data_IF_855402893752
#
_entry.id   IF_855402893752
#
_cell.length_a   1.000
_cell.length_b   1.000
_cell.length_c   1.000
_cell.angle_alpha   90.00
_cell.angle_beta   90.00
_cell.angle_gamma   90.00
#
_symmetry.space_group_name_H-M   'P 1'
#
loop_
_entity.id
_entity.type
_entity.pdbx_description
1 polymer ?
#
# COMPACT_ATOMS: atom_id res chain seq x y z
N UNK A 1 -21.70 0.13 21.18
CA UNK A 1 -20.91 0.98 21.70
C UNK A 1 -19.07 -0.11 21.43
N UNK A 2 -19.28 -1.63 22.20
CA UNK A 2 -17.79 -2.22 22.31
C UNK A 2 -18.03 -2.61 20.76
N UNK A 3 -18.48 -2.69 19.99
CA UNK A 3 -17.96 -2.79 18.77
C UNK A 3 -16.71 -1.72 18.22
N UNK A 4 -17.29 -0.42 18.67
CA UNK A 4 -16.37 0.80 18.14
C UNK A 4 -15.00 0.72 18.52
N UNK A 5 -15.01 0.32 19.75
CA UNK A 5 -13.81 0.39 21.05
C UNK A 5 -12.84 -0.69 20.37
N UNK A 6 -13.32 -1.95 19.60
CA UNK A 6 -12.47 -3.06 19.33
C UNK A 6 -12.10 -2.97 17.73
N UNK A 7 -12.96 -1.95 17.16
CA UNK A 7 -12.34 -1.36 15.60
C UNK A 7 -11.34 -0.30 15.65
N UNK A 8 -11.42 0.54 16.75
CA UNK A 8 -10.54 1.51 16.92
C UNK A 8 -9.00 0.79 17.22
N UNK A 9 -9.30 -0.01 17.79
CA UNK A 9 -7.95 -0.61 18.31
C UNK A 9 -7.26 -1.87 17.06
N UNK A 10 -8.64 -2.29 16.35
CA UNK A 10 -7.76 -2.90 14.91
C UNK A 10 -7.63 -1.98 13.92
N UNK A 11 -7.41 -0.81 13.91
CA UNK A 11 -7.73 0.07 12.47
C UNK A 11 -6.74 -0.21 11.18
N UNK A 12 -5.99 -0.76 11.37
CA UNK A 12 -5.24 -1.48 10.77
C UNK A 12 -5.69 -2.07 9.53
N UNK A 13 -6.46 -2.99 9.80
CA UNK A 13 -7.39 -3.69 8.93
C UNK A 13 -8.54 -2.96 8.14
N UNK A 14 -8.71 -1.80 8.21
CA UNK A 14 -9.93 -1.71 7.94
C UNK A 14 -9.46 -1.05 6.83
N UNK A 15 -10.79 -0.70 5.57
CA UNK A 15 -10.76 -0.13 4.64
C UNK A 15 -10.74 1.16 4.85
N UNK A 16 -9.97 2.09 3.81
CA UNK A 16 -10.19 3.71 4.08
C UNK A 16 -11.65 4.47 4.25
N UNK A 17 -12.20 3.55 3.49
CA UNK A 17 -13.94 3.96 3.68
C UNK A 17 -14.40 3.98 5.11
N UNK A 18 -13.85 2.70 5.64
CA UNK A 18 -14.36 2.59 7.12
C UNK A 18 -13.41 3.16 8.26
N UNK A 19 -12.25 3.37 8.00
CA UNK A 19 -11.77 4.58 8.67
C UNK A 19 -12.46 5.60 8.65
N UNK A 20 -12.48 6.59 7.43
CA UNK A 20 -13.02 7.82 7.19
C UNK A 20 -14.38 7.85 8.21
N UNK A 21 -15.56 6.62 8.04
CA UNK A 21 -16.28 6.46 8.82
C UNK A 21 -16.25 6.44 10.38
N UNK A 22 -15.39 6.01 10.67
CA UNK A 22 -14.80 6.30 12.07
C UNK A 22 -14.33 7.34 12.73
N UNK A 23 -13.37 8.03 11.71
CA UNK A 23 -13.13 9.24 12.01
C UNK A 23 -14.38 10.56 12.28
N UNK A 24 -15.31 10.29 11.12
CA UNK A 24 -16.52 10.99 11.33
C UNK A 24 -17.24 10.69 12.65
N UNK A 25 -17.90 9.63 12.61
CA UNK A 25 -18.26 9.34 13.87
C UNK A 25 -17.49 9.83 15.27
N UNK A 26 -16.11 9.50 15.50
CA UNK A 26 -15.32 10.58 16.62
C UNK A 26 -15.88 11.65 16.22
N UNK A 27 -15.58 12.20 15.65
CA UNK A 27 -15.70 13.87 15.20
C UNK A 27 -17.24 14.41 15.46
N UNK A 28 -18.03 13.39 14.96
CA UNK A 28 -19.55 13.59 15.64
C UNK A 28 -19.95 13.65 16.89
N UNK A 29 -19.22 12.91 17.66
CA UNK A 29 -19.17 12.29 19.35
C UNK A 29 -18.90 13.30 19.99
N UNK A 30 -18.20 13.73 19.73
CA UNK A 30 -17.06 15.06 20.43
C UNK A 30 -17.87 16.15 19.82
N UNK A 31 -18.39 16.74 18.30
CA UNK A 31 -19.08 17.71 18.35
C UNK A 31 -20.42 17.86 19.22
N UNK A 32 -21.15 16.44 19.07
CA UNK A 32 -22.47 16.46 19.83
C UNK A 32 -22.28 16.38 21.50
N UNK A 33 -20.96 16.53 22.12
CA UNK A 33 -21.17 16.60 23.54
C UNK A 33 -20.59 18.21 23.35
N UNK A 34 -20.18 18.76 22.69
CA UNK A 34 -19.98 20.36 22.72
C UNK A 34 -20.93 20.84 22.45
N UNK A 35 -22.31 20.46 21.48
CA UNK A 35 -23.00 21.24 21.08
C UNK A 35 -24.33 21.09 22.56
N UNK A 36 -24.20 19.69 22.59
CA UNK A 36 -24.92 19.85 24.16
C UNK A 36 -24.51 20.59 25.50
N UNK A 37 -22.97 20.72 25.56
CA UNK A 37 -22.63 21.64 26.59
C UNK A 37 -22.87 23.31 26.45
N UNK A 38 -23.08 23.84 25.01
CA UNK A 38 -23.28 24.85 24.57
C UNK A 38 -24.67 25.36 24.95
N UNK A 39 -25.89 24.58 24.39
CA UNK A 39 -27.66 25.05 25.19
C UNK A 39 -27.23 25.96 26.29
N UNK A 40 -26.73 25.33 27.09
CA UNK A 40 -27.01 26.24 28.52
C UNK A 40 -26.12 27.75 28.36
N UNK A 41 -25.11 27.49 27.94
CA UNK A 41 -23.74 29.19 27.64
C UNK A 41 -25.30 29.80 26.98
N UNK A 42 -25.65 29.57 25.78
CA UNK A 42 -26.45 30.38 25.19
C UNK A 42 -27.27 30.81 25.68
N UNK A 43 -28.06 30.58 26.71
CA UNK A 43 -29.03 31.14 27.48
C UNK A 43 -28.12 32.29 28.36
N UNK A 44 -27.33 32.11 28.49
CA UNK A 44 -26.55 33.14 29.13
C UNK A 44 -25.85 34.30 28.33
N UNK A 45 -25.36 34.29 27.06
CA UNK A 45 -24.89 35.41 26.29
C UNK A 45 -26.42 36.39 25.79
N UNK A 46 -26.25 37.50 25.75
CA UNK A 46 -27.44 38.31 25.54
C UNK A 46 -27.03 38.53 23.90
N UNK A 47 -27.54 37.22 23.02
CA UNK A 47 -27.73 37.07 21.84
C UNK A 47 -29.18 37.17 21.25
N UNK A 48 -29.54 37.97 20.34
CA UNK A 48 -30.88 38.37 19.49
C UNK A 48 -31.69 37.19 19.96
N UNK A 49 -33.23 37.14 20.25
CA UNK A 49 -34.07 35.59 20.37
C UNK A 49 -33.91 34.75 19.25
N UNK A 50 -33.43 34.96 17.82
CA UNK A 50 -33.28 34.50 16.65
C UNK A 50 -32.17 34.00 16.65
N UNK A 51 -30.90 34.34 16.91
CA UNK A 51 -29.79 33.43 16.71
C UNK A 51 -29.72 32.37 17.85
N UNK A 52 -30.39 32.77 19.30
CA UNK A 52 -30.75 31.75 20.08
C UNK A 52 -31.32 30.36 19.87
N UNK A 53 -31.87 30.79 18.94
CA UNK A 53 -33.30 29.50 18.94
C UNK A 53 -32.56 28.48 17.14
N UNK A 54 -32.29 29.56 16.34
CA UNK A 54 -32.07 28.95 14.65
C UNK A 54 -30.75 28.55 14.87
N UNK A 55 -29.61 29.02 15.58
CA UNK A 55 -28.42 27.76 15.70
C UNK A 55 -28.23 26.76 16.14
N UNK A 56 -28.78 26.42 17.37
CA UNK A 56 -29.18 25.12 17.91
C UNK A 56 -29.59 24.27 17.57
N UNK A 57 -31.16 24.69 16.56
CA UNK A 57 -31.83 24.00 15.48
C UNK A 57 -31.19 23.61 14.58
N UNK A 58 -30.17 24.40 14.25
CA UNK A 58 -29.69 24.12 13.01
C UNK A 58 -28.70 23.04 13.00
N UNK A 59 -27.54 23.14 14.11
CA UNK A 59 -26.37 22.27 14.81
C UNK A 59 -27.47 21.23 14.51
N UNK A 60 -28.35 21.00 15.74
CA UNK A 60 -29.00 19.62 15.47
C UNK A 60 -29.85 19.14 14.58
N UNK A 61 -29.80 20.05 13.13
CA UNK A 61 -30.58 19.52 12.37
C UNK A 61 -29.13 18.67 11.49
N UNK A 62 -28.05 19.32 11.32
CA UNK A 62 -26.84 18.60 10.40
C UNK A 62 -25.85 17.62 11.42
N UNK A 63 -26.26 17.45 12.63
CA UNK A 63 -25.82 16.35 13.65
C UNK A 63 -26.68 14.99 12.79
N UNK A 64 -28.35 15.39 12.60
CA UNK A 64 -28.86 14.16 12.16
C UNK A 64 -28.52 14.03 10.53
N UNK A 65 -28.54 14.83 9.74
CA UNK A 65 -27.89 14.72 8.71
C UNK A 65 -26.89 14.20 8.49
N UNK A 66 -25.48 14.17 9.31
CA UNK A 66 -24.33 13.82 9.44
C UNK A 66 -24.10 11.80 9.49
N UNK A 67 -25.47 11.42 10.64
CA UNK A 67 -25.80 10.16 11.26
C UNK A 67 -26.55 9.49 10.21
N UNK A 68 -27.03 10.22 9.44
CA UNK A 68 -28.22 9.79 7.85
C UNK A 68 -27.10 9.58 7.41
N UNK A 69 -26.02 10.58 6.78
CA UNK A 69 -25.12 9.89 6.04
C UNK A 69 -24.29 9.00 5.41
N UNK A 70 -24.07 8.36 7.12
CA UNK A 70 -23.39 7.52 7.65
C UNK A 70 -23.74 6.44 7.50
N UNK A 71 -24.95 6.34 7.86
CA UNK A 71 -26.28 5.26 7.51
C UNK A 71 -26.10 4.28 6.21
N UNK A 72 -26.24 5.67 5.21
CA UNK A 72 -26.29 5.49 3.83
C UNK A 72 -25.20 5.25 3.22
N UNK A 73 -24.27 5.28 3.65
CA UNK A 73 -22.22 4.77 3.26
C UNK A 73 -22.16 5.93 2.48
N UNK A 74 -22.69 6.81 2.56
CA UNK A 74 -22.13 8.74 2.10
C UNK A 74 -21.33 9.13 3.00
N UNK A 75 -19.64 8.49 3.03
CA UNK A 75 -18.54 8.54 4.25
C UNK A 75 -18.06 10.16 3.92
N UNK A 76 -17.93 10.64 2.82
CA UNK A 76 -17.14 11.53 2.24
C UNK A 76 -17.88 13.35 2.60
N UNK A 77 -19.41 12.73 2.19
CA UNK A 77 -20.23 13.65 2.61
C UNK A 77 -20.45 14.09 4.16
N UNK A 78 -20.76 12.89 4.55
CA UNK A 78 -20.79 12.83 6.07
C UNK A 78 -19.74 13.84 6.96
N UNK A 79 -18.67 13.50 6.36
CA UNK A 79 -17.15 14.60 6.60
C UNK A 79 -17.94 15.78 6.56
N UNK A 80 -17.80 16.42 5.36
CA UNK A 80 -17.80 17.86 5.06
C UNK A 80 -19.37 18.38 5.98
N UNK A 81 -20.29 17.64 5.95
CA UNK A 81 -21.69 18.26 7.43
C UNK A 81 -20.88 18.19 8.56
N UNK A 82 -20.08 17.17 9.31
CA UNK A 82 -19.24 17.31 10.09
C UNK A 82 -18.30 18.90 10.21
N UNK A 83 -17.63 19.01 9.46
CA UNK A 83 -17.00 20.03 9.46
C UNK A 83 -17.77 21.35 8.98
N UNK A 84 -18.69 21.67 8.42
CA UNK A 84 -19.68 22.56 8.70
C UNK A 84 -20.29 23.31 9.94
N UNK A 85 -20.72 21.68 10.50
CA UNK A 85 -21.07 21.71 12.05
C UNK A 85 -20.41 22.27 13.08
N UNK A 86 -18.96 21.93 12.75
CA UNK A 86 -18.31 22.66 13.49
C UNK A 86 -17.45 24.30 13.20
N UNK A 87 -17.89 24.34 11.45
CA UNK A 87 -17.39 25.73 11.75
C UNK A 87 -18.61 26.82 12.19
N UNK A 88 -19.78 26.18 12.24
CA UNK A 88 -21.19 27.30 12.68
C UNK A 88 -20.51 27.39 14.14
N UNK A 89 -20.67 26.30 14.32
CA UNK A 89 -20.24 26.66 15.76
C UNK A 89 -18.33 27.09 16.45
N UNK A 90 -18.14 27.32 15.50
CA UNK A 90 -16.72 28.03 16.07
C UNK A 90 -17.03 29.96 16.07
N UNK A 91 -17.90 29.76 14.34
CA UNK A 91 -18.59 31.17 14.11
C UNK A 91 -19.49 31.48 15.47
N UNK A 92 -20.39 30.98 16.02
CA UNK A 92 -21.48 31.25 17.24
C UNK A 92 -20.73 31.10 18.31
N UNK A 93 -19.51 30.87 18.50
CA UNK A 93 -18.27 31.39 19.59
C UNK A 93 -17.49 32.44 19.45
N UNK A 94 -16.89 32.74 17.98
CA UNK A 94 -16.55 33.94 17.96
C UNK A 94 -17.37 35.32 18.58
N UNK A 95 -18.77 35.09 17.71
CA UNK A 95 -19.81 36.78 18.35
C UNK A 95 -20.15 36.50 19.71
N UNK A 96 -19.63 35.32 20.16
CA UNK A 96 -20.20 35.48 22.49
C UNK A 96 -19.36 36.91 22.95
N UNK A 97 -19.31 36.93 23.99
CA UNK A 97 -18.99 37.44 25.19
C UNK A 97 -17.52 37.52 25.47
N UNK A 98 -17.19 36.15 25.37
CA UNK A 98 -15.77 35.58 25.91
C UNK A 98 -14.67 35.80 24.34
N UNK A 99 -14.12 36.69 24.12
CA UNK A 99 -13.62 36.60 22.88
C UNK A 99 -12.01 36.05 22.40
N UNK A 100 -11.90 35.74 24.18
CA UNK A 100 -10.07 34.62 24.14
C UNK A 100 -11.09 33.12 23.96
N UNK A 101 -12.14 32.72 24.47
CA UNK A 101 -12.89 31.19 23.91
C UNK A 101 -12.90 31.43 22.67
N UNK A 102 -13.41 32.64 22.09
CA UNK A 102 -13.98 32.30 20.24
C UNK A 102 -12.32 32.31 19.60
N UNK A 103 -11.56 32.70 20.22
CA UNK A 103 -10.06 32.73 19.29
C UNK A 103 -9.44 30.99 19.83
N UNK A 104 -9.59 30.56 20.89
CA UNK A 104 -10.07 28.96 21.08
C UNK A 104 -10.67 28.12 19.61
N UNK A 105 -11.64 28.72 19.26
CA UNK A 105 -12.30 27.49 18.67
C UNK A 105 -11.75 28.14 17.12
N UNK A 106 -10.86 28.63 16.90
CA UNK A 106 -10.30 28.51 15.42
C UNK A 106 -9.12 27.12 15.77
N UNK A 107 -8.44 27.29 16.63
CA UNK A 107 -7.57 26.21 16.81
C UNK A 107 -8.12 24.77 16.97
N UNK A 108 -9.50 24.64 17.65
CA UNK A 108 -10.47 23.19 17.38
C UNK A 108 -10.96 22.85 16.56
N UNK A 109 -11.51 24.30 15.66
CA UNK A 109 -11.40 24.02 14.06
C UNK A 109 -10.64 23.15 13.14
N UNK A 110 -9.41 24.00 12.87
CA UNK A 110 -8.21 23.42 12.63
C UNK A 110 -7.80 22.47 12.84
N UNK A 111 -8.00 21.56 14.09
CA UNK A 111 -7.33 20.64 14.67
C UNK A 111 -8.32 19.36 13.98
N UNK A 112 -9.78 19.80 14.17
CA UNK A 112 -11.14 18.50 13.49
C UNK A 112 -10.39 18.50 12.35
N UNK A 113 -10.76 19.67 11.37
CA UNK A 113 -9.97 19.34 9.84
C UNK A 113 -8.96 18.47 9.73
N UNK A 114 -7.76 18.57 10.56
CA UNK A 114 -6.24 17.90 10.53
C UNK A 114 -6.66 16.63 10.58
N UNK A 115 -7.42 16.17 11.62
CA UNK A 115 -7.95 14.52 11.95
C UNK A 115 -8.73 13.72 10.84
N UNK A 116 -9.02 15.09 9.70
CA UNK A 116 -9.73 13.65 8.81
C UNK A 116 -8.73 13.66 7.73
N UNK A 117 -7.22 14.58 7.40
CA UNK A 117 -6.15 13.97 6.77
C UNK A 117 -6.37 14.15 5.32
N UNK A 118 -7.43 15.14 5.04
CA UNK A 118 -8.08 15.52 3.72
C UNK A 118 -7.46 16.36 3.16
N UNK A 119 -6.45 16.48 2.51
CA UNK A 119 -5.74 18.14 1.85
C UNK A 119 -6.28 19.19 1.12
N UNK A 120 -7.42 18.45 1.14
CA UNK A 120 -8.21 19.58 0.51
C UNK A 120 -9.45 20.22 1.09
N UNK A 121 -9.60 19.36 1.92
CA UNK A 121 -10.56 19.71 3.12
C UNK A 121 -9.54 20.98 4.11
N UNK A 122 -8.27 20.64 4.11
CA UNK A 122 -7.85 21.78 4.88
C UNK A 122 -7.16 22.98 4.06
N UNK A 123 -7.19 22.83 2.70
CA UNK A 123 -6.52 24.05 2.12
C UNK A 123 -7.80 24.91 1.88
N UNK A 124 -9.18 24.25 1.62
CA UNK A 124 -10.57 25.40 1.75
C UNK A 124 -10.82 25.79 3.21
N UNK A 125 -11.34 24.58 3.81
CA UNK A 125 -12.19 25.10 5.21
C UNK A 125 -11.05 25.40 6.32
N UNK A 126 -9.54 24.91 6.39
CA UNK A 126 -8.80 25.29 7.41
C UNK A 126 -8.15 27.20 6.16
N UNK A 127 -8.25 27.02 5.30
CA UNK A 127 -7.69 28.49 4.45
C UNK A 127 -8.49 29.56 4.90
N UNK A 128 -10.19 28.97 4.87
CA UNK A 128 -10.87 30.09 4.94
C UNK A 128 -11.33 30.38 6.82
N UNK A 129 -11.18 29.35 7.38
CA UNK A 129 -11.40 29.73 8.83
C UNK A 129 -9.63 30.46 9.67
N UNK A 130 -8.90 30.70 8.74
CA UNK A 130 -7.32 30.89 9.40
C UNK A 130 -7.64 32.51 9.12
N UNK A 131 -8.18 32.70 7.75
CA UNK A 131 -8.66 34.24 7.27
C UNK A 131 -10.04 34.85 8.19
N UNK A 132 -10.63 34.11 8.58
CA UNK A 132 -11.56 34.38 9.61
C UNK A 132 -11.10 35.23 11.17
N UNK A 133 -10.50 33.70 11.04
CA UNK A 133 -9.47 34.18 12.37
C UNK A 133 -8.82 35.28 12.70
N UNK A 134 -8.07 35.47 11.35
CA UNK A 134 -7.14 36.33 11.18
C UNK A 134 -8.03 38.13 11.48
N UNK A 135 -9.40 38.37 11.01
CA UNK A 135 -10.22 39.30 10.86
C UNK A 135 -10.87 39.14 12.29
N UNK A 136 -10.70 38.26 12.87
CA UNK A 136 -11.42 38.31 14.39
C UNK A 136 -10.28 38.89 15.51
N UNK A 137 -8.90 38.11 15.35
CA UNK A 137 -8.17 39.04 15.98
C UNK A 137 -7.74 40.60 15.40
N UNK A 138 -8.34 41.27 14.56
CA UNK A 138 -8.27 42.64 14.44
C UNK A 138 -9.39 43.61 14.88
N UNK A 139 -10.25 42.81 14.27
CA UNK A 139 -11.79 43.54 15.40
C UNK A 139 -11.67 43.58 16.83
N UNK A 140 -11.49 41.92 17.45
CA UNK A 140 -11.54 41.73 18.70
C UNK A 140 -10.25 41.60 19.15
N UNK A 141 -9.70 41.33 18.72
CA UNK A 141 -7.87 41.53 19.47
C UNK A 141 -7.41 42.12 20.77
N UNK A 142 -8.42 43.60 21.05
CA UNK A 142 -7.85 44.28 21.79
C UNK A 142 -8.73 43.68 23.52
N UNK A 143 -9.94 42.88 23.19
CA UNK A 143 -10.50 42.31 24.13
C UNK A 143 -10.19 40.78 24.29
N UNK A 144 -9.16 40.58 23.18
CA UNK A 144 -8.52 39.12 23.51
C UNK A 144 -7.44 39.32 24.80
N UNK A 145 -6.69 40.28 24.84
CA UNK A 145 -5.59 40.90 25.35
C UNK A 145 -6.02 40.87 26.59
N UNK A 146 -5.52 40.24 27.46
CA UNK A 146 -5.50 40.56 28.97
C UNK A 146 -4.76 41.47 29.47
N UNK A 147 -5.48 41.90 30.48
CA UNK A 147 -4.68 43.34 31.21
C UNK A 147 -3.77 43.51 31.95
N UNK A 148 -2.99 42.99 31.81
CA UNK A 148 -1.74 42.32 32.32
C UNK A 148 -0.52 42.35 31.19
N UNK A 149 -0.88 42.69 29.54
CA UNK A 149 0.19 42.76 28.96
C UNK A 149 0.92 43.77 28.52
N UNK A 150 1.84 43.71 28.36
CA UNK A 150 3.55 44.86 28.50
C UNK A 150 2.68 45.35 27.01
N UNK A 151 2.59 45.31 25.70
CA UNK A 151 2.15 45.98 25.02
C UNK A 151 0.77 45.12 23.78
N UNK A 152 -0.05 45.76 23.75
CA UNK A 152 -0.82 45.79 22.80
C UNK A 152 -0.73 45.32 21.28
N UNK A 153 0.00 45.88 21.23
CA UNK A 153 0.50 45.37 19.53
C UNK A 153 1.25 44.31 19.24
N UNK A 154 2.15 43.87 20.58
CA UNK A 154 2.95 42.87 20.33
C UNK A 154 1.61 41.40 20.73
N UNK A 155 0.77 41.74 21.87
CA UNK A 155 0.57 40.65 21.92
C UNK A 155 -0.20 40.25 21.10
N UNK A 156 -0.73 40.80 20.47
CA UNK A 156 -2.12 41.00 19.20
C UNK A 156 -1.16 40.07 18.10
N UNK A 157 -0.23 40.80 17.67
CA UNK A 157 0.85 40.17 16.86
C UNK A 157 1.47 38.22 17.12
N UNK A 158 1.36 38.40 18.34
CA UNK A 158 2.02 37.16 19.03
C UNK A 158 0.33 35.96 18.86
N UNK A 159 -1.00 36.69 18.80
CA UNK A 159 -1.91 35.81 18.34
C UNK A 159 -2.26 35.49 16.96
N UNK A 160 -1.54 36.46 15.81
CA UNK A 160 -1.68 36.37 14.83
C UNK A 160 -0.93 35.26 14.30
N UNK A 161 0.27 35.30 14.93
CA UNK A 161 1.74 34.75 14.22
C UNK A 161 1.30 33.32 14.78
N UNK A 162 0.77 32.69 16.00
CA UNK A 162 0.14 31.09 16.39
C UNK A 162 -0.78 30.83 15.69
N UNK A 163 -1.81 31.74 15.23
CA UNK A 163 -2.49 31.00 14.17
C UNK A 163 -2.58 30.95 12.68
N UNK A 164 -1.49 31.64 12.19
CA UNK A 164 -0.89 32.00 10.98
C UNK A 164 0.05 30.62 10.91
N UNK A 165 0.90 30.12 11.98
CA UNK A 165 1.96 29.62 12.22
C UNK A 165 1.33 28.25 12.26
N UNK A 166 0.64 28.08 12.84
CA UNK A 166 -0.48 27.02 12.96
C UNK A 166 -0.83 26.32 11.35
N UNK A 167 -1.15 27.26 10.77
CA UNK A 167 -2.05 26.56 9.91
C UNK A 167 -0.48 25.98 8.97
N UNK A 168 0.07 27.10 8.87
CA UNK A 168 1.66 26.92 7.34
C UNK A 168 1.86 25.60 7.86
N UNK A 169 2.39 25.37 9.08
CA UNK A 169 3.25 24.04 9.59
C UNK A 169 2.30 22.77 9.74
N UNK A 170 1.14 22.57 9.59
CA UNK A 170 0.22 21.17 9.21
C UNK A 170 -0.04 21.38 7.65
N UNK A 171 0.16 22.61 7.07
CA UNK A 171 -0.23 22.54 5.17
C UNK A 171 1.09 22.06 4.98
N UNK A 172 2.05 22.37 5.17
CA UNK A 172 3.50 21.28 5.08
C UNK A 172 3.63 20.45 5.47
N UNK A 173 3.37 19.97 6.66
CA UNK A 173 3.00 18.57 6.51
C UNK A 173 2.28 17.78 5.93
N UNK A 174 1.12 18.23 5.35
CA UNK A 174 0.27 17.34 4.33
C UNK A 174 1.05 17.58 3.03
N UNK A 175 1.43 18.83 2.73
CA UNK A 175 2.44 18.07 1.13
C UNK A 175 3.20 17.56 1.17
N UNK A 176 4.23 17.45 2.19
CA UNK A 176 5.10 16.22 2.48
C UNK A 176 4.72 14.95 2.65
N UNK A 177 3.26 14.83 3.26
CA UNK A 177 3.01 13.21 3.46
C UNK A 177 1.94 12.58 2.01
N UNK A 178 1.16 13.68 1.71
CA UNK A 178 0.62 13.20 0.44
C UNK A 178 2.04 12.72 -0.68
N UNK A 179 2.81 13.89 -0.97
CA UNK A 179 3.63 13.62 -1.78
C UNK A 179 4.84 12.01 -1.56
N UNK A 180 5.07 11.72 -0.17
CA UNK A 180 5.28 10.28 0.41
C UNK A 180 4.71 9.26 0.03
N UNK A 181 3.00 9.38 0.34
CA UNK A 181 2.37 8.57 -0.02
C UNK A 181 2.01 8.28 -1.15
N UNK A 182 2.50 9.32 -2.67
CA UNK A 182 2.04 9.06 -3.48
C UNK A 182 3.34 8.44 -4.21
N UNK A 183 4.73 8.73 -3.60
CA UNK A 183 5.88 7.96 -4.02
C UNK A 183 6.27 6.32 -3.39
N UNK A 184 5.63 5.89 -2.02
CA UNK A 184 5.30 4.91 -1.61
C UNK A 184 4.04 3.98 -2.41
N UNK A 185 3.30 4.74 -2.56
CA UNK A 185 2.42 3.68 -3.83
C UNK A 185 3.20 3.53 -5.10
N UNK A 186 3.71 4.01 -6.11
CA UNK A 186 4.41 3.70 -6.92
C UNK A 186 5.37 3.08 -6.77
N UNK A 187 6.03 2.79 -5.97
CA UNK A 187 7.01 2.03 -5.47
C UNK A 187 6.78 0.40 -5.74
N UNK A 188 5.36 0.63 -3.99
CA UNK A 188 4.73 -0.44 -4.22
C UNK A 188 4.28 -1.22 -5.10
N UNK A 189 3.19 -0.71 -6.07
CA UNK A 189 2.70 -1.06 -7.96
C UNK A 189 3.75 -1.56 -8.38
N UNK A 190 5.17 -0.89 -8.05
CA UNK A 190 6.57 -1.28 -9.19
C UNK A 190 6.74 -2.69 -8.70
N UNK A 191 7.29 -2.98 -7.23
CA UNK A 191 7.85 -3.74 -6.32
C UNK A 191 6.31 -5.27 -7.00
N UNK A 192 5.61 -4.87 -6.89
CA UNK A 192 4.59 -5.67 -7.01
C UNK A 192 4.19 -6.48 -8.19
N UNK A 193 4.49 -5.62 -9.14
CA UNK A 193 4.87 -6.04 -11.01
C UNK A 193 5.98 -6.93 -10.58
N UNK A 194 6.97 -6.73 -10.24
CA UNK A 194 8.34 -7.02 -10.39
C UNK A 194 8.20 -9.08 -9.69
N UNK A 195 7.37 -8.61 -8.12
CA UNK A 195 7.26 -9.91 -7.53
C UNK A 195 6.58 -10.63 -8.70
N UNK A 196 5.65 -10.63 -9.44
CA UNK A 196 4.44 -11.27 -9.72
C UNK A 196 5.54 -11.94 -11.40
N UNK A 197 6.26 -11.14 -11.70
CA UNK A 197 7.50 -11.58 -12.95
C UNK A 197 8.08 -12.84 -11.99
N UNK A 198 8.60 -13.22 -10.69
CA UNK A 198 9.22 -13.63 -10.22
C UNK A 198 8.32 -15.08 -9.63
N UNK A 199 7.41 -14.78 -9.46
CA UNK A 199 6.42 -15.60 -8.88
C UNK A 199 5.45 -16.68 -10.08
N UNK A 200 5.80 -15.97 -11.13
CA UNK A 200 5.62 -16.86 -12.59
C UNK A 200 6.61 -17.55 -12.73
N UNK A 201 7.88 -16.87 -13.15
CA UNK A 201 9.12 -17.90 -13.45
C UNK A 201 9.32 -19.28 -12.10
N UNK A 202 9.09 -18.71 -10.97
CA UNK A 202 9.18 -19.55 -9.80
C UNK A 202 8.25 -20.91 -9.92
N UNK A 203 6.96 -20.33 -10.43
CA UNK A 203 6.03 -21.17 -10.43
C UNK A 203 6.11 -22.62 -11.95
N UNK A 204 6.73 -21.78 -12.72
CA UNK A 204 7.18 -22.40 -13.87
C UNK A 204 8.41 -23.47 -13.43
N UNK A 205 9.11 -22.95 -13.00
CA UNK A 205 10.30 -23.37 -12.39
C UNK A 205 10.06 -24.98 -11.70
N UNK A 206 9.02 -24.44 -10.59
CA UNK A 206 8.69 -25.76 -10.07
C UNK A 206 8.09 -26.84 -10.78
N UNK A 207 7.40 -26.28 -11.87
CA UNK A 207 6.12 -27.65 -12.77
C UNK A 207 6.79 -27.89 -13.35
N UNK A 208 8.67 -27.74 -13.79
CA UNK A 208 9.32 -28.20 -14.47
C UNK A 208 10.22 -29.22 -13.43
N UNK A 209 10.40 -29.08 -12.64
CA UNK A 209 10.90 -30.01 -11.85
C UNK A 209 10.24 -31.07 -11.42
N UNK A 210 8.98 -30.91 -11.20
CA UNK A 210 7.92 -32.22 -10.91
C UNK A 210 7.91 -32.88 -11.75
N UNK A 211 7.72 -32.65 -13.19
CA UNK A 211 7.78 -33.02 -14.81
C UNK A 211 9.16 -34.40 -14.56
N UNK A 212 10.22 -33.16 -14.29
CA UNK A 212 11.09 -33.57 -14.30
C UNK A 212 11.67 -34.91 -13.62
N UNK A 213 10.87 -35.16 -12.39
CA UNK A 213 11.59 -35.68 -11.15
C UNK A 213 10.01 -36.82 -11.17
N UNK A 214 9.30 -36.83 -12.04
CA UNK A 214 8.12 -37.94 -12.06
C UNK A 214 6.89 -37.59 -10.51
N UNK A 215 7.13 -36.14 -10.52
CA UNK A 215 6.29 -35.85 -9.22
C UNK A 215 4.99 -35.49 -9.68
N UNK A 216 3.42 -36.20 -8.63
CA UNK A 216 2.35 -35.66 -8.69
C UNK A 216 2.17 -34.31 -8.05
N UNK A 217 1.67 -33.00 -8.82
CA UNK A 217 1.41 -32.02 -8.13
C UNK A 217 0.28 -31.88 -7.44
N UNK A 218 0.87 -30.98 -6.04
CA UNK A 218 0.16 -31.26 -5.10
C UNK A 218 -1.38 -31.40 -5.01
N UNK A 219 -1.96 -30.09 -6.50
CA UNK A 219 -3.47 -30.14 -6.46
C UNK A 219 -4.29 -31.71 -7.09
N UNK A 220 -3.40 -32.42 -7.40
CA UNK A 220 -3.84 -33.33 -7.75
C UNK A 220 -3.59 -34.69 -6.40
N UNK A 221 -2.90 -34.50 -5.46
CA UNK A 221 -2.74 -35.60 -4.53
C UNK A 221 -3.78 -35.52 -4.40
N UNK A 222 -5.00 -37.25 -3.81
CA UNK A 222 -6.30 -37.18 -3.23
C UNK A 222 -5.91 -37.13 -1.84
N UNK A 223 -4.41 -37.00 -0.86
CA UNK A 223 -4.60 -36.69 0.50
C UNK A 223 -4.39 -35.60 0.79
N UNK A 224 -4.06 -34.84 0.09
CA UNK A 224 -4.22 -33.05 -0.58
C UNK A 224 -5.75 -32.60 -0.58
N UNK A 225 -6.04 -32.81 -1.70
CA UNK A 225 -7.74 -32.84 -2.29
C UNK A 225 -8.67 -33.30 -0.80
N UNK A 226 -8.66 -34.56 -0.31
CA UNK A 226 -9.23 -35.17 1.02
C UNK A 226 -9.17 -34.05 2.27
N UNK A 227 -8.02 -33.66 2.54
CA UNK A 227 -7.77 -32.84 3.68
C UNK A 227 -8.02 -31.39 3.35
N UNK A 228 -8.40 -30.87 2.42
CA UNK A 228 -8.75 -29.59 1.98
C UNK A 228 -10.40 -29.86 2.11
N UNK A 229 -10.96 -30.66 1.97
CA UNK A 229 -12.32 -31.36 1.73
C UNK A 229 -13.16 -31.36 3.26
N UNK A 230 -12.30 -32.25 3.86
CA UNK A 230 -12.51 -32.19 5.51
C UNK A 230 -12.18 -30.70 6.11
N UNK A 231 -11.48 -30.18 5.71
CA UNK A 231 -11.05 -28.73 6.77
C UNK A 231 -12.58 -27.86 6.23
N UNK A 232 -12.64 -27.98 5.48
CA UNK A 232 -13.57 -26.81 5.05
C UNK A 232 -14.67 -27.01 5.24
N UNK A 233 -15.06 -28.75 4.81
CA UNK A 233 -16.28 -29.26 5.36
C UNK A 233 -16.44 -28.59 7.38
N UNK A 234 -15.48 -29.02 7.64
CA UNK A 234 -15.28 -28.71 9.12
C UNK A 234 -15.46 -26.85 9.33
N UNK A 235 -15.36 -26.52 8.99
CA UNK A 235 -14.88 -25.33 9.32
C UNK A 235 -16.57 -24.39 8.75
N UNK A 236 -17.02 -25.12 7.97
CA UNK A 236 -18.80 -24.43 7.43
C UNK A 236 -19.19 -24.84 8.56
N UNK A 237 -19.01 -26.62 8.96
CA UNK A 237 -19.86 -27.03 9.88
C UNK A 237 -20.00 -26.17 11.40
N UNK A 238 -19.01 -25.50 11.87
CA UNK A 238 -18.52 -24.71 12.61
C UNK A 238 -18.99 -23.34 12.90
N UNK A 239 -19.63 -22.77 11.32
CA UNK A 239 -20.60 -21.49 11.27
C UNK A 239 -22.16 -21.71 11.15
N UNK A 240 -22.31 -23.12 11.20
CA UNK A 240 -23.47 -23.56 11.20
C UNK A 240 -24.30 -23.22 9.58
N UNK A 241 -23.35 -23.35 8.83
CA UNK A 241 -23.57 -23.19 7.26
C UNK A 241 -23.79 -24.69 6.98
N UNK A 242 -23.96 -25.19 5.74
CA UNK A 242 -24.32 -26.18 4.96
C UNK A 242 -23.47 -26.84 4.15
N UNK A 243 -23.12 -27.97 5.11
CA UNK A 243 -21.68 -28.92 4.44
C UNK A 243 -22.10 -29.02 3.50
N UNK A 244 -23.33 -29.79 2.68
CA UNK A 244 -23.25 -30.17 1.42
C UNK A 244 -23.13 -29.60 0.33
N UNK A 245 -23.41 -28.09 0.43
CA UNK A 245 -23.04 -26.90 -0.42
C UNK A 245 -21.47 -26.69 -0.37
N UNK A 246 -20.73 -26.86 0.70
CA UNK A 246 -19.54 -26.48 0.36
C UNK A 246 -18.57 -27.53 -0.49
N UNK A 247 -19.23 -29.06 0.28
CA UNK A 247 -18.29 -30.35 -0.94
C UNK A 247 -18.30 -29.78 -1.98
N UNK A 248 -19.37 -29.56 -2.86
CA UNK A 248 -19.92 -29.27 -4.22
C UNK A 248 -19.05 -27.97 -4.90
N UNK A 249 -18.67 -27.04 -4.22
CA UNK A 249 -17.60 -25.95 -4.01
C UNK A 249 -16.51 -26.59 -4.25
N UNK A 250 -15.72 -27.54 -3.11
CA UNK A 250 -14.31 -27.89 -3.20
C UNK A 250 -14.46 -28.34 -3.99
N UNK A 251 -14.76 -29.90 -4.32
CA UNK A 251 -14.87 -30.64 -5.63
C UNK A 251 -15.01 -29.71 -7.42
N UNK A 252 -15.70 -28.61 -7.21
CA UNK A 252 -15.89 -27.25 -8.55
C UNK A 252 -14.32 -26.74 -8.43
N UNK A 253 -14.02 -26.09 -7.35
CA UNK A 253 -12.79 -25.64 -7.10
C UNK A 253 -11.31 -27.02 -7.51
N UNK A 254 -10.96 -27.85 -7.16
CA UNK A 254 -10.22 -28.61 -8.10
C UNK A 254 -10.74 -29.41 -9.22
N UNK A 255 -11.87 -29.46 -9.90
CA UNK A 255 -12.18 -29.74 -10.80
C UNK A 255 -11.46 -28.68 -12.06
N UNK A 256 -11.51 -27.13 -11.66
CA UNK A 256 -11.11 -25.78 -11.96
C UNK A 256 -9.33 -26.19 -12.42
N UNK A 257 -8.52 -26.77 -11.67
CA UNK A 257 -7.18 -27.04 -11.68
C UNK A 257 -6.81 -27.88 -12.83
N UNK A 258 -7.65 -28.82 -13.30
CA UNK A 258 -7.73 -29.41 -14.83
C UNK A 258 -8.22 -29.14 -15.60
N UNK A 259 -8.85 -27.45 -15.73
CA UNK A 259 -9.46 -27.12 -17.49
C UNK A 259 -8.37 -26.06 -17.26
N UNK A 260 -8.75 -25.38 -18.34
CA UNK A 260 -8.55 -23.93 -18.59
C UNK A 260 -9.63 -23.08 -18.24
N UNK A 261 -9.67 -22.52 -17.16
CA UNK A 261 -10.46 -21.51 -16.17
C UNK A 261 -10.93 -20.39 -16.59
N UNK A 262 -10.26 -19.80 -17.98
CA UNK A 262 -11.03 -19.15 -19.22
C UNK A 262 -11.82 -19.97 -19.93
N UNK A 263 -11.50 -20.66 -20.53
CA UNK A 263 -12.91 -21.83 -21.15
C UNK A 263 -14.13 -21.96 -20.53
N UNK A 264 -13.57 -21.89 -18.90
CA UNK A 264 -15.30 -22.00 -18.15
C UNK A 264 -15.79 -21.39 -17.57
N UNK A 265 -15.08 -19.63 -18.16
CA UNK A 265 -15.61 -18.66 -17.76
C UNK A 265 -16.34 -18.39 -18.86
N UNK A 266 -15.57 -18.53 -19.94
CA UNK A 266 -16.06 -17.59 -21.50
C UNK A 266 -17.30 -18.81 -22.20
N UNK A 267 -17.64 -20.06 -21.30
CA UNK A 267 -18.77 -21.35 -21.69
C UNK A 267 -19.97 -20.40 -21.24
N UNK A 268 -20.94 -20.30 -22.34
CA UNK A 268 -22.21 -19.73 -22.42
C UNK A 268 -23.08 -20.61 -22.01
N UNK A 269 -22.54 -21.83 -22.01
CA UNK A 269 -23.67 -23.22 -21.69
C UNK A 269 -23.36 -23.32 -20.62
N UNK A 270 -22.50 -22.92 -19.76
CA UNK A 270 -22.05 -23.24 -18.24
C UNK A 270 -23.12 -22.30 -17.63
N UNK A 271 -23.74 -23.04 -16.35
CA UNK A 271 -24.42 -22.10 -15.36
C UNK A 271 -24.11 -21.01 -14.66
N UNK A 272 -24.55 -19.83 -14.76
CA UNK A 272 -24.51 -18.22 -14.40
C UNK A 272 -23.61 -19.04 -12.80
N UNK A 273 -23.71 -19.77 -11.91
CA UNK A 273 -23.22 -20.23 -10.78
C UNK A 273 -21.90 -20.59 -10.86
N UNK A 274 -21.63 -21.34 -11.53
CA UNK A 274 -20.23 -21.74 -12.15
C UNK A 274 -19.32 -21.18 -12.69
N UNK A 275 -20.07 -20.25 -13.17
CA UNK A 275 -18.91 -19.10 -13.97
C UNK A 275 -19.01 -17.93 -12.64
N UNK A 276 -19.58 -17.66 -11.95
CA UNK A 276 -19.15 -17.07 -11.09
C UNK A 276 -18.49 -17.53 -9.83
N UNK A 277 -18.34 -18.67 -9.78
CA UNK A 277 -17.72 -19.37 -8.65
C UNK A 277 -15.93 -19.76 -9.28
N UNK A 278 -15.99 -19.56 -11.10
CA UNK A 278 -14.79 -19.77 -11.65
C UNK A 278 -14.15 -19.02 -11.75
N UNK A 279 -15.05 -17.50 -11.91
CA UNK A 279 -14.43 -16.00 -11.32
C UNK A 279 -13.95 -15.88 -9.82
N UNK A 280 -14.72 -15.95 -9.08
CA UNK A 280 -13.94 -16.43 -7.78
C UNK A 280 -12.94 -17.41 -6.96
N UNK A 281 -12.47 -18.22 -7.75
CA UNK A 281 -11.66 -19.04 -7.67
C UNK A 281 -10.23 -18.88 -8.35
N UNK A 282 -10.50 -18.09 -9.63
CA UNK A 282 -9.75 -17.86 -10.09
C UNK A 282 -8.29 -17.41 -10.01
N UNK A 283 -8.31 -16.40 -9.23
CA UNK A 283 -7.06 -15.97 -8.04
C UNK A 283 -6.86 -16.73 -7.07
N UNK A 284 -6.94 -17.53 -6.31
CA UNK A 284 -6.88 -18.62 -5.50
C UNK A 284 -6.49 -20.18 -6.12
N UNK A 285 -6.22 -20.48 -7.41
CA UNK A 285 -5.83 -21.57 -7.69
C UNK A 285 -4.49 -21.45 -7.58
N UNK A 286 -4.24 -23.07 -6.92
CA UNK A 286 -2.67 -22.94 -7.14
C UNK A 286 -1.77 -23.27 -7.78
N UNK A 287 -2.11 -24.01 -9.11
CA UNK A 287 -1.59 -24.23 -10.14
C UNK A 287 -1.31 -22.60 -11.34
N UNK A 288 -1.87 -21.59 -10.57
CA UNK A 288 -1.45 -20.37 -11.51
C UNK A 288 -0.72 -19.52 -10.86
N UNK A 289 -0.38 -18.14 -11.04
CA UNK A 289 -0.35 -16.70 -11.16
C UNK A 289 -1.71 -16.06 -10.18
N UNK A 290 -1.65 -16.03 -8.84
CA UNK A 290 -2.62 -15.82 -8.26
C UNK A 290 -2.01 -15.27 -6.95
N UNK A 291 -3.80 -14.40 -6.34
CA UNK A 291 -3.91 -14.50 -4.83
C UNK A 291 -3.08 -15.17 -3.81
N UNK A 292 -3.45 -15.97 -4.19
CA UNK A 292 -2.97 -17.82 -3.30
C UNK A 292 -1.67 -18.02 -3.11
N UNK A 293 -1.11 -17.89 -4.52
CA UNK A 293 0.32 -18.05 -4.44
C UNK A 293 1.12 -16.76 -4.16
N UNK A 294 0.67 -15.93 -3.94
CA UNK A 294 1.53 -14.70 -3.68
C UNK A 294 1.84 -14.52 -2.35
N UNK A 295 0.27 -15.09 -1.60
CA UNK A 295 0.35 -15.33 -0.11
C UNK A 295 1.47 -16.46 0.30
N UNK A 296 1.29 -17.42 -0.57
CA UNK A 296 2.17 -18.62 -0.11
C UNK A 296 3.51 -18.31 -0.16
N UNK A 297 3.98 -17.60 -1.24
CA UNK A 297 5.03 -16.89 -1.16
C UNK A 297 5.63 -15.88 0.09
N UNK A 298 5.17 -14.85 -0.01
CA UNK A 298 4.99 -14.14 1.31
C UNK A 298 5.49 -14.74 2.41
N UNK A 299 4.57 -16.09 2.97
CA UNK A 299 4.71 -16.96 3.94
C UNK A 299 5.89 -17.70 4.40
N UNK A 300 6.05 -18.12 3.08
CA UNK A 300 7.44 -18.60 2.63
C UNK A 300 8.72 -17.93 3.02
N UNK A 301 8.89 -16.52 2.62
CA UNK A 301 10.17 -15.81 2.28
C UNK A 301 9.97 -15.32 4.45
N UNK A 302 8.72 -15.27 4.93
CA UNK A 302 9.03 -14.18 6.50
C UNK A 302 9.49 -15.75 7.39
N UNK A 303 9.34 -16.81 6.94
CA UNK A 303 9.79 -17.85 7.61
C UNK A 303 11.51 -18.37 7.02
N UNK A 304 11.43 -18.44 5.86
CA UNK A 304 13.22 -18.62 5.27
C UNK A 304 14.34 -17.63 6.03
N UNK A 305 15.11 -18.00 6.79
CA UNK A 305 16.02 -16.95 7.34
C UNK A 305 16.47 -16.49 5.59
N UNK A 306 16.98 -15.12 5.44
CA UNK A 306 17.49 -15.02 4.66
C UNK A 306 18.86 -15.10 4.55
N UNK A 307 19.93 -15.82 4.12
CA UNK A 307 21.15 -16.75 3.91
C UNK A 307 22.42 -15.42 4.28
N UNK A 308 22.94 -15.25 5.46
CA UNK A 308 24.32 -14.39 5.80
C UNK A 308 25.05 -13.74 4.52
N UNK A 309 25.11 -12.94 4.89
CA UNK A 309 25.58 -12.44 3.07
C UNK A 309 27.26 -13.19 3.61
N UNK A 310 27.41 -13.62 2.08
CA UNK A 310 29.24 -14.04 2.32
C UNK A 310 29.33 -13.81 1.21
N UNK A 311 31.14 -13.36 1.03
CA UNK A 311 31.54 -12.90 -0.15
C UNK A 311 31.78 -13.95 -1.36
N UNK A 312 31.83 -15.12 -1.14
CA UNK A 312 31.27 -16.20 -2.20
C UNK A 312 30.16 -16.63 -3.04
N UNK A 313 28.98 -15.72 -2.32
CA UNK A 313 27.55 -16.48 -2.32
C UNK A 313 26.84 -17.40 -3.72
N UNK A 314 28.39 -16.87 -4.74
CA UNK A 314 27.69 -17.10 -6.52
C UNK A 314 28.81 -18.13 -6.75
N UNK A 315 28.78 -19.30 -6.66
CA UNK A 315 29.94 -20.00 -7.49
C UNK A 315 30.14 -19.40 -8.80
N UNK A 316 31.17 -19.65 -9.25
CA UNK A 316 31.31 -18.70 -10.50
C UNK A 316 32.78 -19.88 -11.16
N UNK A 317 33.20 -21.02 -10.90
CA UNK A 317 33.70 -21.70 -11.23
C UNK A 317 33.18 -22.53 -12.23
N UNK A 318 33.35 -22.71 -13.77
CA UNK A 318 32.33 -23.85 -14.29
C UNK A 318 32.50 -25.38 -14.12
N UNK A 319 33.38 -26.09 -13.68
CA UNK A 319 33.48 -27.01 -12.83
C UNK A 319 32.27 -27.17 -11.94
N UNK A 320 32.03 -26.24 -10.92
CA UNK A 320 31.00 -26.43 -9.97
C UNK A 320 29.99 -25.91 -10.82
N UNK A 321 29.54 -25.02 -11.43
CA UNK A 321 28.11 -25.08 -12.27
C UNK A 321 27.40 -26.25 -12.84
N UNK A 322 28.65 -26.67 -13.53
CA UNK A 322 27.91 -27.79 -14.88
C UNK A 322 28.49 -29.06 -14.34
N UNK A 323 27.58 -30.12 -14.51
CA UNK A 323 27.91 -31.13 -13.89
C UNK A 323 28.51 -32.19 -15.75
N UNK A 324 28.17 -31.98 -16.47
CA UNK A 324 28.13 -32.81 -17.86
C UNK A 324 29.25 -31.83 -18.28
N UNK A 325 30.09 -32.63 -19.32
CA UNK A 325 31.18 -32.35 -19.45
C UNK A 325 30.42 -31.77 -21.28
N UNK A 326 29.66 -31.75 -21.72
CA UNK A 326 28.59 -30.79 -22.91
C UNK A 326 28.43 -30.02 -22.50
N UNK A 327 27.75 -29.12 -21.42
CA UNK A 327 27.39 -28.34 -20.95
C UNK A 327 28.97 -27.19 -20.47
N UNK A 328 30.01 -27.88 -19.70
CA UNK A 328 31.14 -27.43 -19.50
C UNK A 328 32.07 -26.55 -21.26
N UNK A 329 31.68 -27.16 -22.00
CA UNK A 329 31.98 -27.13 -23.54
C UNK A 329 31.19 -26.03 -23.78
N UNK A 330 29.80 -26.12 -23.63
CA UNK A 330 29.14 -25.09 -24.66
C UNK A 330 29.20 -23.85 -23.73
N UNK A 331 29.31 -23.68 -22.35
CA UNK A 331 29.76 -22.54 -21.16
C UNK A 331 30.38 -21.96 -21.96
N UNK A 332 31.78 -22.64 -21.70
CA UNK A 332 33.24 -22.14 -22.71
C UNK A 332 32.84 -21.41 -23.96
N UNK A 333 31.92 -21.83 -24.92
CA UNK A 333 31.54 -21.64 -26.12
C UNK A 333 31.11 -20.36 -25.85
N UNK A 334 29.98 -20.22 -25.30
CA UNK A 334 29.16 -19.06 -25.16
C UNK A 334 30.05 -17.89 -24.29
N UNK A 335 30.74 -18.25 -23.55
CA UNK A 335 31.42 -17.49 -22.66
C UNK A 335 33.03 -17.04 -24.00
N UNK A 336 33.44 -17.47 -24.82
CA UNK A 336 34.17 -16.72 -25.96
C UNK A 336 33.38 -15.90 -26.82
N UNK A 337 32.21 -16.46 -26.98
CA UNK A 337 31.21 -15.73 -28.19
C UNK A 337 30.71 -14.47 -27.51
N UNK A 338 30.44 -14.29 -26.19
CA UNK A 338 30.19 -13.46 -25.55
C UNK A 338 31.02 -12.53 -25.65
N UNK A 339 32.73 -12.18 -25.16
CA UNK A 339 33.75 -12.23 -25.10
C UNK A 339 33.99 -11.28 -26.50
N UNK A 340 33.76 -11.95 -27.46
CA UNK A 340 34.10 -11.80 -28.95
C UNK A 340 33.27 -10.35 -29.29
N UNK A 341 32.38 -10.74 -29.27
CA UNK A 341 30.56 -9.50 -29.82
C UNK A 341 30.33 -8.63 -28.89
N UNK A 342 30.87 -8.64 -27.61
CA UNK A 342 30.44 -7.75 -26.51
C UNK A 342 31.46 -6.46 -26.67
N UNK A 343 30.38 -5.14 -26.60
CA UNK A 343 31.69 -4.15 -26.31
C UNK A 343 31.63 -3.46 -25.20
N UNK A 344 33.17 -3.81 -24.85
CA UNK A 344 33.68 -3.93 -23.70
C UNK A 344 35.06 -3.10 -23.15
N UNK A 345 35.54 -2.83 -24.25
CA UNK A 345 36.97 -2.20 -24.02
C UNK A 345 36.80 -0.74 -24.63
N UNK A 346 37.75 -0.05 -23.64
CA UNK A 346 37.43 1.38 -23.55
C UNK A 346 38.70 1.91 -24.46
N UNK A 347 38.08 2.63 -25.02
CA UNK A 347 39.27 3.20 -25.67
C UNK A 347 39.88 4.20 -25.21
N UNK A 348 40.77 5.02 -26.53
CA UNK A 348 42.18 5.91 -25.88
C UNK A 348 41.71 6.93 -24.47
N UNK A 349 40.53 7.27 -25.13
CA UNK A 349 39.29 8.33 -24.15
C UNK A 349 38.38 7.89 -22.87
N UNK A 350 38.82 6.73 -22.98
CA UNK A 350 37.78 6.36 -21.97
C UNK A 350 35.97 6.02 -22.10
N UNK A 351 36.08 5.82 -23.65
CA UNK A 351 34.60 5.72 -24.01
C UNK A 351 34.95 3.84 -24.28
N UNK A 352 33.55 2.78 -24.30
CA UNK A 352 33.41 1.76 -24.35
C UNK A 352 32.66 1.71 -25.31
N UNK A 353 33.78 1.44 -26.61
CA UNK A 353 33.72 1.18 -27.91
C UNK A 353 33.81 0.23 -28.92
N UNK A 354 35.08 -0.81 -28.13
CA UNK A 354 35.59 -1.88 -28.95
C UNK A 354 35.07 -3.46 -28.20
N UNK A 355 35.30 -4.06 -28.99
CA UNK A 355 35.51 -5.65 -28.78
C UNK A 355 36.84 -6.19 -28.50
N UNK A 356 36.39 -7.32 -27.56
CA UNK A 356 38.04 -8.25 -27.41
C UNK A 356 38.64 -9.27 -28.60
N UNK A 357 40.27 -9.09 -28.92
CA UNK A 357 40.35 -9.68 -30.36
C UNK A 357 40.15 -10.62 -29.94
N UNK A 358 40.39 -11.94 -30.35
CA UNK A 358 41.01 -13.54 -30.15
C UNK A 358 42.02 -13.66 -29.46
N UNK A 359 43.31 -12.86 -29.45
CA UNK A 359 44.38 -12.81 -29.03
C UNK A 359 44.40 -12.52 -27.65
N UNK A 360 43.95 -11.50 -27.09
CA UNK A 360 42.98 -10.52 -25.92
C UNK A 360 42.49 -11.74 -25.22
N UNK A 361 41.55 -12.50 -25.80
CA UNK A 361 40.76 -13.56 -25.28
C UNK A 361 41.14 -14.61 -25.06
N UNK A 362 42.45 -15.23 -25.51
CA UNK A 362 43.50 -16.20 -26.00
C UNK A 362 44.30 -15.72 -24.32
N UNK A 363 44.70 -14.81 -24.35
CA UNK A 363 45.81 -14.21 -22.88
C UNK A 363 44.76 -14.25 -21.74
N UNK A 364 43.73 -13.83 -21.71
CA UNK A 364 42.51 -13.65 -20.51
C UNK A 364 42.60 -15.76 -19.92
N UNK A 365 42.09 -15.88 -21.19
CA UNK A 365 42.02 -17.40 -20.74
C UNK A 365 43.14 -18.13 -20.64
N UNK A 366 44.66 -17.50 -20.22
CA UNK A 366 45.29 -18.30 -20.20
C UNK A 366 46.01 -17.72 -18.41
N UNK A 367 45.17 -16.73 -18.33
CA UNK A 367 46.16 -15.40 -17.27
C UNK A 367 45.16 -16.26 -15.99
N UNK A 368 46.46 -16.15 -14.75
CA UNK A 368 46.05 -16.56 -13.47
C UNK A 368 44.26 -16.43 -12.65
N UNK A 369 43.76 -14.68 -13.01
CA UNK A 369 42.88 -14.86 -12.62
C UNK A 369 41.87 -15.33 -13.48
N UNK A 370 41.38 -15.91 -14.41
CA UNK A 370 40.72 -16.51 -15.29
C UNK A 370 40.57 -18.16 -14.99
N UNK A 371 41.52 -18.40 -14.20
CA UNK A 371 41.72 -20.31 -13.71
C UNK A 371 41.10 -20.20 -12.39
N UNK A 372 40.62 -19.47 -11.61
CA UNK A 372 39.27 -19.79 -10.88
C UNK A 372 37.75 -19.78 -11.68
N UNK A 373 38.16 -19.57 -12.68
CA UNK A 373 36.51 -19.54 -13.09
C UNK A 373 36.42 -20.53 -14.24
N UNK A 374 37.37 -20.75 -15.05
CA UNK A 374 37.80 -21.67 -15.85
C UNK A 374 38.67 -22.89 -16.12
N UNK A 375 38.47 -24.26 -15.77
CA UNK A 375 39.45 -25.26 -15.55
C UNK A 375 40.34 -25.56 -16.22
N UNK A 376 41.83 -26.13 -16.01
CA UNK A 376 42.49 -26.44 -16.92
C UNK A 376 42.55 -27.50 -18.05
N UNK A 377 41.08 -28.38 -18.07
CA UNK A 377 40.96 -28.95 -19.40
C UNK A 377 39.97 -28.46 -20.42
N UNK A 378 39.18 -27.13 -19.73
CA UNK A 378 38.43 -26.24 -20.70
C UNK A 378 39.18 -25.22 -21.02
N UNK A 379 40.15 -25.37 -20.78
CA UNK A 379 41.32 -24.10 -21.37
C UNK A 379 42.44 -25.07 -22.58
N UNK A 380 43.08 -26.16 -22.16
CA UNK A 380 43.83 -27.17 -22.74
C UNK A 380 42.65 -27.72 -24.01
N UNK A 381 41.64 -27.71 -23.87
CA UNK A 381 40.23 -28.09 -25.22
C UNK A 381 40.04 -26.79 -25.94
N UNK A 382 39.88 -25.54 -25.50
CA UNK A 382 40.04 -24.43 -26.30
C UNK A 382 41.50 -24.09 -26.84
N UNK A 383 42.37 -24.48 -26.16
CA UNK A 383 44.28 -24.37 -26.87
C UNK A 383 44.21 -25.08 -28.36
N UNK A 384 43.58 -26.46 -28.21
CA UNK A 384 43.99 -27.65 -28.80
C UNK A 384 43.11 -27.21 -30.15
N UNK A 385 41.84 -26.18 -30.42
CA UNK A 385 40.80 -26.26 -30.99
C UNK A 385 40.50 -24.98 -31.28
N UNK A 386 41.62 -23.88 -31.21
CA UNK A 386 41.77 -22.50 -31.16
C UNK A 386 41.32 -21.96 -32.49
N UNK A 387 41.74 -22.92 -33.70
CA UNK A 387 41.09 -22.13 -35.18
C UNK A 387 39.62 -22.55 -35.30
N UNK A 388 38.76 -23.29 -34.30
CA UNK A 388 37.18 -23.26 -34.39
C UNK A 388 36.78 -22.82 -33.86
N UNK A 389 37.54 -21.77 -32.79
CA UNK A 389 37.08 -21.08 -32.20
C UNK A 389 36.86 -19.59 -32.76
N UNK A 390 37.98 -19.49 -33.57
CA UNK A 390 38.53 -18.24 -34.30
C UNK A 390 37.58 -18.31 -35.30
N UNK A 391 37.21 -19.37 -36.21
CA UNK A 391 37.11 -19.54 -37.89
C UNK A 391 35.14 -19.47 -37.40
N UNK A 392 34.32 -20.36 -36.15
CA UNK A 392 32.99 -20.47 -36.78
C UNK A 392 32.26 -19.98 -35.33
N UNK A 393 32.84 -19.20 -34.30
CA UNK A 393 32.34 -18.32 -32.93
C UNK A 393 32.97 -16.56 -33.29
#
# INVERSE_FOLDING_TARGET
MKNIFERIQSSEFLTFSEVLRLKVAIVTIFVSVFIVLTIPLSSFNDFSIDINVFVPMALALLIVLTLLMMIINFNRFSMHTSIITIAILTLFYSQGSNHFYGYIMFFVFLTIVIFYQDILAYLFYGGIITGVGVYYIFDKGVSIIGTNSIDTNVSMMTYLVVLIGFYIIFLIQFLISDNIYEKMNNEWVRMKKILEKYQEFSIRHITEMEEENDLTPVWRETKFQRTVHELSVFINEFFEADAHKISEVIEFYFFLHSQEVEEVIANENASIIARRYAVQFEKYLINREGELNAILFEIASLYKPTPNFTDDRYKYNLNELFHDRIDKLLSLAILYHFLKTEVTQLDKWGNIKDTLTHEEITELFKSKEYREFIPYELVNFYLDNEDLFRTLL
#
